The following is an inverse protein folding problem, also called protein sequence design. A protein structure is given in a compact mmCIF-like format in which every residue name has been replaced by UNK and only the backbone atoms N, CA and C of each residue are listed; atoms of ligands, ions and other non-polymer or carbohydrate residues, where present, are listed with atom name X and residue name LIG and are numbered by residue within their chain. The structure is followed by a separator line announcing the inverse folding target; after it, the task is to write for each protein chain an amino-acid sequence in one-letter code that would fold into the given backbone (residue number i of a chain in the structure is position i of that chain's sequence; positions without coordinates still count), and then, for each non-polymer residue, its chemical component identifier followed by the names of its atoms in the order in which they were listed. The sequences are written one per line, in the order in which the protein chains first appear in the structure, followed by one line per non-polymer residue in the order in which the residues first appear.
data_IF_877822375855
#
_entry.id   IF_877822375855
#
_cell.length_a   1.000
_cell.length_b   1.000
_cell.length_c   1.000
_cell.angle_alpha   90.00
_cell.angle_beta   90.00
_cell.angle_gamma   90.00
#
_symmetry.space_group_name_H-M   'P 1'
#
loop_
_entity.id
_entity.type
_entity.pdbx_description
1 polymer ?
#
# COMPACT_ATOMS: atom_id res chain seq x y z
N UNK A 1 -11.96 -8.47 31.20
CA UNK A 1 -12.58 -7.93 30.00
C UNK A 1 -11.05 -7.55 29.47
N UNK A 2 -10.82 -8.19 28.72
CA UNK A 2 -9.68 -7.92 28.06
C UNK A 2 -9.75 -6.57 26.92
N UNK A 3 -9.52 -5.83 26.84
CA UNK A 3 -9.26 -4.71 25.97
C UNK A 3 -8.64 -4.93 25.01
N UNK A 4 -9.92 -4.89 23.46
CA UNK A 4 -9.81 -5.02 22.58
C UNK A 4 -8.82 -3.90 22.03
N UNK A 5 -7.64 -3.36 21.38
CA UNK A 5 -7.94 -2.36 20.78
C UNK A 5 -8.14 -2.19 19.43
N UNK A 6 -9.07 -1.11 19.07
CA UNK A 6 -9.79 -0.99 18.25
C UNK A 6 -8.74 -0.31 16.64
N UNK A 7 -7.76 0.37 17.62
CA UNK A 7 -6.80 1.51 16.76
C UNK A 7 -6.31 1.29 15.51
N UNK A 8 -6.26 -0.25 15.39
CA UNK A 8 -5.96 -1.01 14.13
C UNK A 8 -6.95 -0.63 12.76
N UNK A 9 -7.95 -1.26 13.20
CA UNK A 9 -9.14 -0.96 12.42
C UNK A 9 -9.61 0.44 11.52
N UNK A 10 -9.28 1.21 12.44
CA UNK A 10 -9.72 2.65 11.99
C UNK A 10 -8.89 3.10 11.78
N UNK A 11 -7.53 2.56 11.49
CA UNK A 11 -6.73 3.43 10.62
C UNK A 11 -6.02 2.43 9.16
N UNK A 12 -6.99 1.27 9.12
CA UNK A 12 -7.17 0.64 7.80
C UNK A 12 -7.92 1.07 7.31
N UNK A 13 -9.59 1.80 7.81
CA UNK A 13 -10.46 1.86 7.30
C UNK A 13 -10.39 3.66 6.58
N UNK A 14 -9.26 4.84 7.47
CA UNK A 14 -8.80 5.45 7.50
C UNK A 14 -7.96 5.31 6.00
N UNK A 15 -6.87 4.72 5.89
CA UNK A 15 -6.07 4.49 4.67
C UNK A 15 -6.67 4.02 3.41
N UNK A 16 -7.65 3.30 3.79
CA UNK A 16 -8.55 2.57 2.53
C UNK A 16 -9.16 3.80 1.84
N UNK A 17 -10.49 5.05 2.73
CA UNK A 17 -10.76 5.84 2.34
C UNK A 17 -9.73 7.07 1.91
N UNK A 18 -8.66 6.89 2.29
CA UNK A 18 -7.64 8.30 1.69
C UNK A 18 -7.17 7.62 0.17
N UNK A 19 -7.08 6.09 0.47
CA UNK A 19 -6.58 5.69 -1.03
C UNK A 19 -7.87 5.37 -2.50
N UNK A 20 -9.08 5.49 -1.86
CA UNK A 20 -10.37 5.81 -2.55
C UNK A 20 -10.17 7.46 -3.32
N UNK A 21 -10.05 8.03 -1.87
CA UNK A 21 -9.91 9.76 -2.38
C UNK A 21 -8.96 9.89 -3.45
N UNK A 22 -7.65 9.83 -3.40
CA UNK A 22 -6.98 9.67 -4.22
C UNK A 22 -7.16 9.02 -5.59
N UNK A 23 -7.54 8.11 -5.41
CA UNK A 23 -7.69 7.24 -6.63
C UNK A 23 -9.05 7.90 -7.52
N UNK A 24 -9.90 8.90 -7.28
CA UNK A 24 -11.24 9.26 -7.61
C UNK A 24 -10.40 10.63 -7.74
N UNK A 25 -9.88 11.73 -7.00
CA UNK A 25 -9.37 13.20 -7.42
C UNK A 25 -8.36 13.16 -8.48
N UNK A 26 -7.23 11.60 -8.46
CA UNK A 26 -5.98 11.80 -9.01
C UNK A 26 -6.44 11.17 -10.07
N UNK A 27 -7.41 9.85 -10.39
CA UNK A 27 -7.30 9.16 -11.28
C UNK A 27 -8.59 9.69 -12.76
N UNK A 28 -9.32 10.82 -12.33
CA UNK A 28 -9.92 11.67 -12.89
C UNK A 28 -9.60 12.38 -14.41
N UNK A 29 -8.84 12.87 -13.53
CA UNK A 29 -7.66 14.09 -14.26
C UNK A 29 -6.48 12.74 -14.96
N UNK A 30 -5.78 12.11 -14.15
CA UNK A 30 -4.56 11.35 -14.57
C UNK A 30 -5.28 10.77 -15.84
N UNK A 31 -6.19 9.99 -15.71
CA UNK A 31 -6.84 9.31 -17.24
C UNK A 31 -6.81 10.07 -18.21
N UNK A 32 -7.28 10.92 -18.42
CA UNK A 32 -7.87 12.23 -19.32
C UNK A 32 -6.15 12.62 -19.77
N UNK A 33 -5.15 13.21 -18.97
CA UNK A 33 -4.14 13.23 -19.67
C UNK A 33 -3.48 12.56 -19.92
N UNK A 34 -3.08 11.32 -19.33
CA UNK A 34 -3.05 9.71 -19.97
C UNK A 34 -3.49 9.56 -21.18
N UNK A 35 -4.41 9.40 -21.37
CA UNK A 35 -5.01 9.53 -22.67
C UNK A 35 -4.64 10.39 -24.14
N UNK A 36 -4.31 11.37 -23.81
CA UNK A 36 -3.69 12.69 -24.47
C UNK A 36 -2.41 11.84 -24.97
N UNK A 37 -2.10 11.79 -24.19
CA UNK A 37 -0.28 11.31 -24.04
C UNK A 37 -0.12 10.13 -24.47
N UNK A 38 -0.83 9.18 -24.50
CA UNK A 38 -0.51 7.82 -25.69
C UNK A 38 -1.16 8.27 -26.85
N UNK A 39 -2.02 9.20 -27.17
CA UNK A 39 -2.57 9.44 -28.25
C UNK A 39 -1.70 10.10 -29.20
N UNK A 40 -1.38 11.01 -28.43
CA UNK A 40 0.28 11.84 -29.22
C UNK A 40 1.53 11.17 -29.66
N UNK A 41 1.99 9.88 -28.52
CA UNK A 41 2.94 9.13 -28.32
C UNK A 41 2.43 7.91 -29.73
N UNK A 42 1.32 7.46 -29.73
CA UNK A 42 0.91 6.24 -30.56
C UNK A 42 1.00 7.10 -32.10
N UNK A 43 0.54 8.62 -32.25
CA UNK A 43 0.26 9.30 -33.39
C UNK A 43 1.85 9.30 -34.14
N UNK A 44 3.25 9.78 -33.30
CA UNK A 44 4.46 9.97 -33.60
C UNK A 44 5.19 8.56 -33.48
N UNK A 45 4.96 7.90 -33.42
CA UNK A 45 4.83 6.19 -33.45
C UNK A 45 4.50 6.07 -34.72
N UNK A 46 3.68 5.86 -35.01
CA UNK A 46 3.18 5.25 -36.35
C UNK A 46 3.68 6.18 -37.42
N UNK A 47 3.78 7.97 -37.24
CA UNK A 47 5.04 8.44 -38.38
C UNK A 47 6.16 8.15 -38.62
N UNK A 48 6.81 7.81 -37.25
CA UNK A 48 8.08 7.30 -37.78
C UNK A 48 8.24 6.11 -38.17
N UNK A 49 7.47 5.10 -37.75
CA UNK A 49 7.69 3.36 -38.43
C UNK A 49 6.51 3.18 -38.93
N UNK A 50 5.53 4.14 -39.27
CA UNK A 50 4.31 3.42 -40.59
C UNK A 50 3.68 2.16 -39.94
N UNK A 51 3.94 2.16 -38.80
CA UNK A 51 3.13 0.56 -38.07
C UNK A 51 2.83 1.09 -36.78
N UNK A 52 1.02 0.17 -36.34
CA UNK A 52 0.61 0.50 -35.55
C UNK A 52 1.46 0.10 -33.81
N UNK A 53 1.23 0.89 -33.31
CA UNK A 53 2.58 0.58 -32.25
C UNK A 53 1.66 -0.20 -30.93
N UNK A 54 3.11 -1.23 -30.78
CA UNK A 54 2.93 -2.59 -30.05
C UNK A 54 3.17 -1.69 -28.28
N UNK A 55 2.57 -1.74 -27.38
CA UNK A 55 2.73 -0.77 -26.75
C UNK A 55 4.46 -1.65 -25.58
N UNK A 56 4.25 -3.56 -25.10
CA UNK A 56 5.36 -3.68 -25.03
C UNK A 56 6.59 -3.62 -25.64
N UNK A 57 6.38 -3.51 -26.98
CA UNK A 57 7.62 -3.19 -27.94
C UNK A 57 8.19 -2.23 -27.86
N UNK A 58 7.10 -0.84 -27.73
CA UNK A 58 8.00 0.64 -27.52
C UNK A 58 8.41 1.15 -26.22
N UNK A 59 7.95 0.10 -25.44
CA UNK A 59 8.04 0.18 -23.75
C UNK A 59 9.71 -0.49 -24.01
N UNK A 60 9.97 -1.81 -24.17
CA UNK A 60 11.06 -2.13 -24.21
C UNK A 60 12.55 -1.48 -25.14
N UNK A 61 12.09 -0.76 -26.33
CA UNK A 61 12.84 -0.07 -26.82
C UNK A 61 12.93 0.96 -26.18
N UNK A 62 12.11 2.11 -25.69
CA UNK A 62 12.21 3.14 -24.71
C UNK A 62 12.99 2.57 -23.32
N UNK A 63 12.95 1.51 -22.83
CA UNK A 63 14.08 1.17 -21.87
C UNK A 63 15.27 1.62 -22.08
N UNK A 64 15.82 1.22 -23.13
CA UNK A 64 17.31 1.18 -23.69
C UNK A 64 17.49 2.66 -24.41
N UNK A 65 17.13 3.24 -24.74
CA UNK A 65 16.93 4.34 -25.23
C UNK A 65 16.61 5.88 -24.21
N UNK A 66 17.49 6.48 -23.94
CA UNK A 66 17.29 8.18 -23.41
C UNK A 66 16.27 8.85 -24.25
N UNK A 67 16.48 9.24 -25.19
CA UNK A 67 15.75 10.04 -26.17
C UNK A 67 14.39 9.46 -26.35
N UNK A 68 13.70 8.46 -26.06
CA UNK A 68 12.84 7.48 -26.10
C UNK A 68 11.50 8.56 -25.01
N UNK A 69 11.95 8.13 -23.78
CA UNK A 69 11.85 8.66 -22.84
C UNK A 69 11.70 10.20 -22.62
N UNK A 70 12.45 11.09 -23.25
CA UNK A 70 12.35 12.64 -22.92
C UNK A 70 10.75 12.63 -23.96
N UNK A 71 11.06 11.96 -25.35
CA UNK A 71 9.84 12.19 -25.93
C UNK A 71 8.33 11.87 -25.35
N UNK A 72 8.47 11.35 -24.69
CA UNK A 72 7.31 11.13 -23.47
C UNK A 72 7.17 11.71 -22.61
N UNK A 73 8.55 12.37 -21.67
CA UNK A 73 8.19 13.23 -20.67
C UNK A 73 7.38 14.86 -21.42
N UNK A 74 8.02 14.94 -22.68
CA UNK A 74 7.64 16.38 -23.20
C UNK A 74 6.24 15.88 -23.78
N UNK A 75 5.71 15.07 -24.00
CA UNK A 75 4.51 14.88 -24.16
C UNK A 75 3.33 14.97 -23.21
N UNK A 76 3.94 15.12 -21.73
CA UNK A 76 3.07 15.45 -20.76
C UNK A 76 2.72 16.89 -20.85
N UNK A 77 1.78 17.04 -21.20
CA UNK A 77 1.48 18.38 -20.77
C UNK A 77 1.18 19.23 -19.45
N UNK A 78 1.34 18.04 -18.28
CA UNK A 78 1.48 18.41 -16.85
C UNK A 78 2.45 19.97 -16.41
N UNK A 79 2.08 20.50 -15.60
CA UNK A 79 3.48 21.09 -15.02
C UNK A 79 4.43 19.90 -14.35
N UNK A 80 5.92 20.65 -14.62
CA UNK A 80 6.93 19.78 -13.68
C UNK A 80 6.80 18.90 -12.62
N UNK A 81 6.21 19.82 -11.59
CA UNK A 81 6.00 19.76 -10.17
C UNK A 81 4.94 18.41 -10.06
N UNK A 82 3.77 18.75 -11.00
CA UNK A 82 2.41 17.57 -11.02
C UNK A 82 3.09 15.95 -11.17
N UNK A 83 4.24 16.16 -12.39
CA UNK A 83 4.33 15.14 -13.29
C UNK A 83 5.39 14.04 -12.56
N UNK A 84 6.49 15.04 -11.26
CA UNK A 84 6.98 14.48 -10.19
C UNK A 84 6.28 13.70 -9.06
N UNK A 85 5.36 14.41 -8.95
CA UNK A 85 4.47 13.81 -7.49
C UNK A 85 3.76 12.74 -8.01
N UNK A 86 3.28 12.48 -9.57
CA UNK A 86 3.01 11.36 -9.99
C UNK A 86 3.91 10.17 -9.63
N UNK A 87 4.60 10.36 -10.56
CA UNK A 87 6.01 9.48 -10.53
C UNK A 87 6.37 9.12 -9.62
N UNK A 88 6.86 10.37 -8.06
CA UNK A 88 6.94 9.65 -6.69
C UNK A 88 5.63 9.02 -6.49
N UNK A 89 4.76 9.49 -6.13
CA UNK A 89 3.26 8.47 -6.24
C UNK A 89 3.69 6.94 -6.47
N UNK A 90 3.78 6.87 -7.80
CA UNK A 90 3.86 5.85 -8.91
C UNK A 90 4.56 4.58 -7.73
N UNK A 91 5.77 5.07 -8.17
CA UNK A 91 7.09 4.58 -7.28
C UNK A 91 6.89 4.33 -5.65
N UNK A 92 6.64 5.17 -4.82
CA UNK A 92 6.13 5.07 -3.43
C UNK A 92 5.21 3.94 -3.31
N UNK A 93 3.68 3.94 -4.36
CA UNK A 93 2.94 3.09 -4.18
C UNK A 93 3.27 1.88 -4.48
N UNK A 94 3.95 1.61 -5.27
CA UNK A 94 4.96 0.25 -5.40
C UNK A 94 5.42 -0.55 -4.36
N UNK A 95 6.22 0.47 -4.02
CA UNK A 95 7.31 -0.32 -2.79
C UNK A 95 6.20 -0.53 -1.54
N UNK A 96 5.44 0.21 -1.26
CA UNK A 96 3.95 0.40 -0.19
C UNK A 96 3.67 -1.35 -0.56
N UNK A 97 3.38 -1.13 -1.96
CA UNK A 97 2.49 -3.02 -2.29
C UNK A 97 3.47 -3.59 -1.92
N UNK A 98 4.44 -4.01 -2.41
CA UNK A 98 5.88 -4.89 -1.66
C UNK A 98 5.47 -5.03 -0.58
N UNK A 99 6.25 -4.18 -0.02
CA UNK A 99 6.61 -3.67 1.81
C UNK A 99 5.06 -4.44 2.55
N UNK A 100 3.96 -4.36 2.02
CA UNK A 100 2.78 -4.60 2.64
C UNK A 100 2.62 -6.36 2.33
N UNK A 101 3.15 -6.89 0.94
CA UNK A 101 2.99 -8.08 0.60
C UNK A 101 4.38 -8.97 1.76
N UNK A 102 5.13 -8.57 2.13
CA UNK A 102 6.53 -8.89 2.74
C UNK A 102 6.05 -8.53 4.23
N UNK A 103 5.14 -7.72 4.56
CA UNK A 103 5.27 -7.46 6.25
C UNK A 103 3.81 -7.94 6.40
N UNK A 104 4.06 -8.96 7.20
CA UNK A 104 2.72 -9.81 7.94
C UNK A 104 2.89 -9.50 9.37
N UNK A 105 1.94 -8.21 9.96
CA UNK A 105 1.89 -7.94 11.15
C UNK A 105 1.30 -9.33 12.19
N UNK A 106 0.02 -9.59 11.74
CA UNK A 106 -0.16 -11.30 12.50
C UNK A 106 0.54 -12.10 12.49
N UNK A 107 1.94 -12.34 12.18
CA UNK A 107 3.11 -13.13 12.31
C UNK A 107 3.29 -12.62 13.41
N UNK A 108 3.99 -11.43 13.57
CA UNK A 108 4.68 -11.01 14.83
C UNK A 108 3.61 -10.71 15.87
N UNK A 109 2.64 -9.96 15.62
CA UNK A 109 1.46 -9.85 16.97
C UNK A 109 1.41 -11.20 17.49
N UNK A 110 0.98 -12.33 16.65
CA UNK A 110 0.72 -13.99 17.12
C UNK A 110 1.93 -14.16 18.28
N UNK A 111 2.84 -13.73 17.58
CA UNK A 111 4.31 -13.75 18.31
C UNK A 111 4.06 -13.81 20.00
N UNK A 112 3.92 -12.24 19.72
CA UNK A 112 3.93 -11.12 21.44
C UNK A 112 2.80 -11.72 21.95
N UNK A 113 1.73 -12.01 21.44
CA UNK A 113 0.47 -13.03 22.18
C UNK A 113 1.26 -14.59 23.00
N UNK A 114 1.95 -15.06 22.10
CA UNK A 114 2.53 -16.17 22.78
C UNK A 114 3.15 -16.36 24.05
N UNK A 115 4.14 -15.25 23.62
CA UNK A 115 5.35 -14.90 24.32
C UNK A 115 4.61 -14.39 25.76
N UNK A 116 3.64 -13.22 25.58
CA UNK A 116 3.00 -12.62 26.65
C UNK A 116 2.39 -14.00 27.47
N UNK A 117 1.31 -15.02 26.94
CA UNK A 117 0.69 -15.72 27.56
C UNK A 117 1.76 -17.16 27.95
N UNK A 118 2.61 -17.14 27.47
CA UNK A 118 4.34 -17.89 28.40
C UNK A 118 4.47 -17.14 29.45
N UNK A 119 4.95 -15.71 29.78
CA UNK A 119 5.27 -15.25 30.76
C UNK A 119 4.00 -15.51 31.43
N UNK A 120 2.47 -15.26 31.18
CA UNK A 120 1.62 -15.25 32.65
C UNK A 120 1.15 -16.71 33.18
N UNK A 121 1.66 -18.14 32.38
CA UNK A 121 1.84 -19.20 32.83
C UNK A 121 2.70 -19.47 33.83
N UNK A 122 4.43 -19.17 33.68
CA UNK A 122 5.69 -18.96 34.43
C UNK A 122 5.36 -18.60 35.36
N UNK A 123 4.09 -17.22 34.80
CA UNK A 123 3.83 -16.63 36.46
C UNK A 123 2.55 -17.01 37.61
N UNK A 124 1.91 -17.69 36.82
CA UNK A 124 1.36 -18.66 37.65
C UNK A 124 1.78 -19.94 38.46
N UNK A 125 2.60 -20.54 37.86
CA UNK A 125 3.86 -21.52 38.37
C UNK A 125 4.58 -21.49 39.37
N UNK A 126 5.15 -20.05 39.16
CA UNK A 126 5.80 -19.24 40.31
C UNK A 126 4.79 -18.27 41.48
N UNK A 127 3.56 -18.39 41.28
CA UNK A 127 3.05 -17.48 42.64
C UNK A 127 2.24 -18.43 43.16
N UNK A 128 3.30 -18.97 43.96
CA UNK A 128 2.47 -19.45 45.48
C UNK A 128 1.82 -18.87 46.36
N UNK A 129 0.86 -17.82 46.07
CA UNK A 129 -0.19 -17.00 46.65
C UNK A 129 -1.36 -17.78 46.13
N UNK A 130 -2.45 -18.61 46.77
CA UNK A 130 -4.02 -18.62 45.82
C UNK A 130 -4.57 -17.29 46.30
N UNK A 131 -5.74 -16.69 45.36
CA UNK A 131 -5.88 -15.66 45.36
C UNK A 131 -7.06 -15.90 46.00
N UNK A 132 -6.50 -14.74 47.19
CA UNK A 132 -7.60 -14.26 48.20
C UNK A 132 -8.51 -13.13 48.11
N UNK A 133 -10.24 -13.97 47.78
CA UNK A 133 -11.25 -13.05 47.03
C UNK A 133 -11.57 -13.16 45.75
N UNK A 134 -12.87 -13.68 45.27
CA UNK A 134 -14.00 -13.73 45.75
C UNK A 134 -15.04 -15.00 45.63
N UNK A 135 -14.46 -16.07 45.24
CA UNK A 135 -15.49 -17.27 45.13
C UNK A 135 -15.32 -18.24 46.57
N UNK A 136 -15.67 -17.84 47.64
CA UNK A 136 -15.87 -18.12 49.37
C UNK A 136 -17.33 -17.85 49.90
N UNK A 137 -18.17 -17.48 48.54
CA UNK A 137 -19.65 -16.96 48.74
C UNK A 137 -20.38 -17.96 48.19
N UNK A 138 -20.35 -18.96 47.58
CA UNK A 138 -21.16 -20.00 46.83
C UNK A 138 -21.51 -21.41 47.75
N UNK A 139 -20.92 -21.24 49.18
CA UNK A 139 -20.94 -22.28 49.92
C UNK A 139 -21.55 -22.40 51.03
N UNK A 140 -22.81 -21.93 51.25
CA UNK A 140 -23.42 -21.76 52.99
C UNK A 140 -25.13 -20.96 52.04
N UNK A 141 -26.02 -21.54 52.07
CA UNK A 141 -27.36 -21.50 52.31
C UNK A 141 -28.34 -22.49 51.67
#
# INVERSE_FOLDING_TARGET
MTYIDLRPRWLLILGFVLICAAVIAGGLGAVADMTVVLNSVKAKYLATYQEPMNVGRYLWQCSSKASCMETYLAAWQAPAWLRAVHLTNLVAGVLFVFYGRIWKPETLYRRQVRVASARTDVAKDHSMKQPKGTLQRMALK
#
